data_IF_233653520402
#
_entry.id   IF_233653520402
#
_cell.length_a   1.000
_cell.length_b   1.000
_cell.length_c   1.000
_cell.angle_alpha   90.00
_cell.angle_beta   90.00
_cell.angle_gamma   90.00
#
_symmetry.space_group_name_H-M   'P 1'
#
loop_
_entity.id
_entity.type
_entity.pdbx_description
1 polymer ?
#
# COMPACT_ATOMS: atom_id res chain seq x y z
N UNK A 1 2.57 2.38 -28.10
CA UNK A 1 1.67 1.98 -28.76
C UNK A 1 0.77 0.96 -27.94
N UNK A 2 0.70 0.24 -27.09
CA UNK A 2 0.13 -0.57 -25.64
C UNK A 2 -0.74 0.36 -25.08
N UNK A 3 -0.29 1.91 -24.86
CA UNK A 3 -1.18 2.58 -23.85
C UNK A 3 -2.39 3.29 -24.76
N UNK A 4 -2.90 3.12 -26.03
CA UNK A 4 -3.48 3.60 -26.53
C UNK A 4 -4.15 2.16 -27.09
N UNK A 5 -4.21 1.15 -27.32
CA UNK A 5 -4.62 -0.17 -28.20
C UNK A 5 -6.16 -0.39 -26.79
N UNK A 6 -5.53 -0.51 -25.23
CA UNK A 6 -6.05 -0.61 -24.28
C UNK A 6 -7.91 -0.01 -24.28
N UNK A 7 -7.75 1.38 -24.06
CA UNK A 7 -8.64 2.06 -23.78
C UNK A 7 -9.38 2.17 -24.95
N UNK A 8 -8.87 1.84 -26.48
CA UNK A 8 -9.69 1.53 -27.23
C UNK A 8 -10.58 0.41 -27.30
N UNK A 9 -9.70 -0.66 -27.40
CA UNK A 9 -10.48 -1.79 -26.65
C UNK A 9 -11.74 -1.68 -25.94
N UNK A 10 -11.51 -1.44 -24.61
CA UNK A 10 -12.12 -1.31 -23.40
C UNK A 10 -13.42 -0.43 -23.59
N UNK A 11 -13.00 0.71 -24.34
CA UNK A 11 -14.48 1.46 -24.41
C UNK A 11 -15.13 2.03 -25.71
N UNK A 12 -14.41 1.25 -26.67
CA UNK A 12 -14.81 1.98 -28.13
C UNK A 12 -15.81 -0.25 -29.05
N UNK A 13 -14.51 -0.91 -28.09
CA UNK A 13 -15.40 -2.09 -29.08
C UNK A 13 -15.93 -3.16 -27.95
N UNK A 14 -15.71 -3.19 -26.31
CA UNK A 14 -16.50 -3.90 -25.58
C UNK A 14 -17.31 -2.61 -24.95
N UNK A 15 -17.26 -1.65 -24.81
CA UNK A 15 -18.84 -0.18 -24.81
C UNK A 15 -18.43 -0.44 -23.56
N UNK A 16 -17.10 -0.77 -22.37
CA UNK A 16 -16.85 -0.48 -21.12
C UNK A 16 -17.42 0.91 -20.66
N UNK A 17 -17.87 0.92 -19.26
CA UNK A 17 -18.21 2.21 -18.95
C UNK A 17 -17.47 3.05 -18.31
N UNK A 18 -17.24 4.04 -18.54
CA UNK A 18 -15.79 5.22 -17.92
C UNK A 18 -16.40 5.09 -16.13
N UNK A 19 -16.14 4.71 -15.64
CA UNK A 19 -16.24 4.52 -13.84
C UNK A 19 -14.58 5.42 -13.29
N UNK A 20 -14.30 5.81 -13.88
CA UNK A 20 -13.05 6.89 -13.10
C UNK A 20 -12.66 6.61 -11.61
N UNK A 21 -12.07 5.30 -11.81
CA UNK A 21 -11.91 5.25 -10.67
C UNK A 21 -10.95 5.35 -9.67
N UNK A 22 -9.58 6.46 -10.56
CA UNK A 22 -8.50 7.18 -10.28
C UNK A 22 -9.26 8.71 -9.29
N UNK A 23 -10.11 8.93 -9.56
CA UNK A 23 -10.79 9.89 -8.65
C UNK A 23 -11.23 9.49 -7.02
N UNK A 24 -11.49 8.58 -7.03
CA UNK A 24 -11.02 8.25 -5.81
C UNK A 24 -10.37 8.58 -4.81
N UNK A 25 -8.38 9.07 -5.37
CA UNK A 25 -7.51 9.32 -4.94
C UNK A 25 -7.79 11.17 -4.20
N UNK A 26 -8.44 11.89 -5.71
CA UNK A 26 -9.03 12.78 -5.07
C UNK A 26 -10.19 13.44 -4.27
N UNK A 27 -11.21 12.61 -4.09
CA UNK A 27 -12.15 12.39 -3.21
C UNK A 27 -11.50 12.53 -1.82
N UNK A 28 -10.51 11.34 -1.48
CA UNK A 28 -9.84 11.22 -0.24
C UNK A 28 -8.91 12.26 0.08
N UNK A 29 -8.35 12.96 -1.05
CA UNK A 29 -7.89 13.81 -0.50
C UNK A 29 -8.30 15.08 -0.42
N UNK A 30 -9.20 15.84 -1.06
CA UNK A 30 -10.10 16.81 -0.53
C UNK A 30 -10.36 16.30 0.55
N UNK A 31 -11.26 15.48 1.03
CA UNK A 31 -11.59 14.87 2.19
C UNK A 31 -10.79 15.31 3.61
N UNK A 32 -9.47 14.81 3.06
CA UNK A 32 -8.55 14.87 4.34
C UNK A 32 -7.50 16.33 4.48
N UNK A 33 -8.00 16.79 3.22
CA UNK A 33 -7.15 18.46 3.12
C UNK A 33 -8.54 19.09 4.44
N UNK A 34 -9.91 18.51 3.73
CA UNK A 34 -10.90 19.88 4.25
C UNK A 34 -11.36 19.51 6.06
N UNK A 35 -10.63 18.29 6.43
CA UNK A 35 -10.62 17.67 7.88
C UNK A 35 -9.47 18.38 8.23
N UNK A 36 -8.25 18.39 7.56
CA UNK A 36 -6.92 18.78 8.62
C UNK A 36 -7.00 20.43 8.01
N UNK A 37 -7.50 21.52 7.13
CA UNK A 37 -7.70 23.23 7.16
C UNK A 37 -8.98 23.35 7.64
N UNK A 38 -9.98 22.25 7.70
CA UNK A 38 -11.00 23.15 9.07
C UNK A 38 -11.62 23.71 8.09
N UNK A 39 -11.92 23.70 6.30
CA UNK A 39 -12.64 24.18 5.59
C UNK A 39 -12.87 23.61 4.57
N UNK A 40 -14.34 23.35 4.28
CA UNK A 40 -14.75 22.77 2.46
C UNK A 40 -13.63 23.02 1.38
N UNK A 41 -13.12 21.77 0.50
CA UNK A 41 -12.18 22.29 -0.52
C UNK A 41 -12.90 21.39 -1.87
N UNK A 42 -13.87 20.54 -1.08
CA UNK A 42 -14.75 20.04 -2.17
C UNK A 42 -15.61 21.06 -3.30
N UNK A 43 -15.41 20.92 -4.55
CA UNK A 43 -16.14 22.07 -5.61
C UNK A 43 -17.29 21.92 -5.30
N UNK A 44 -17.94 21.69 -3.88
CA UNK A 44 -19.57 22.05 -3.95
C UNK A 44 -19.86 22.70 -2.68
N UNK A 45 -20.64 23.52 -2.58
CA UNK A 45 -21.21 24.53 -1.28
C UNK A 45 -21.95 23.19 -0.29
N UNK A 46 -21.84 23.15 0.81
CA UNK A 46 -22.35 22.24 1.99
C UNK A 46 -23.37 23.10 2.92
N UNK A 47 -24.18 22.22 3.08
CA UNK A 47 -24.69 23.17 4.74
C UNK A 47 -23.93 23.19 5.63
N UNK A 48 -24.30 24.21 7.01
CA UNK A 48 -22.97 24.27 7.93
C UNK A 48 -23.07 22.62 8.71
N UNK A 49 -24.16 21.88 8.76
CA UNK A 49 -24.19 20.55 9.29
C UNK A 49 -23.33 19.53 8.50
N UNK A 50 -22.97 19.43 7.12
CA UNK A 50 -22.75 18.82 6.37
C UNK A 50 -21.14 19.12 6.45
N UNK A 51 -20.81 20.55 6.58
CA UNK A 51 -18.94 21.04 6.52
C UNK A 51 -18.69 20.35 8.08
N UNK A 52 -19.50 20.48 8.96
CA UNK A 52 -18.88 20.07 9.83
C UNK A 52 -19.06 18.64 10.03
N UNK A 53 -19.64 17.43 9.58
CA UNK A 53 -19.45 16.21 9.13
C UNK A 53 -18.10 15.75 8.69
N UNK A 54 -18.05 16.81 7.45
CA UNK A 54 -16.71 16.66 6.71
C UNK A 54 -15.57 16.87 7.67
N UNK A 55 -15.49 17.73 8.20
CA UNK A 55 -14.27 18.28 9.01
C UNK A 55 -14.16 17.26 10.24
N UNK A 56 -15.03 16.90 10.90
CA UNK A 56 -15.16 15.84 11.69
C UNK A 56 -15.39 14.48 11.64
N UNK A 57 -16.16 13.60 11.58
CA UNK A 57 -16.73 12.94 11.14
C UNK A 57 -16.57 11.80 9.91
N UNK A 58 -16.42 12.50 8.71
CA UNK A 58 -16.42 11.75 7.83
C UNK A 58 -14.52 11.55 7.30
N UNK A 59 -13.98 12.27 8.08
CA UNK A 59 -12.25 11.71 7.61
C UNK A 59 -12.46 10.59 8.25
N UNK A 60 -11.53 9.73 7.22
CA UNK A 60 -11.39 8.60 7.52
C UNK A 60 -10.00 7.86 7.41
N UNK A 61 -9.20 7.80 7.74
CA UNK A 61 -7.17 7.36 7.05
C UNK A 61 -7.22 6.27 6.79
N UNK A 62 -8.59 5.08 6.72
CA UNK A 62 -8.07 3.78 6.86
C UNK A 62 -8.56 3.53 5.34
N UNK A 63 -9.73 4.76 4.86
CA UNK A 63 -10.38 4.18 3.58
C UNK A 63 -11.05 5.19 3.18
N UNK A 64 -11.02 5.50 1.80
CA UNK A 64 -11.78 6.31 1.24
C UNK A 64 -13.32 6.63 0.78
N UNK A 65 -13.97 5.03 0.94
CA UNK A 65 -15.09 4.81 0.54
C UNK A 65 -15.99 5.53 1.87
N UNK A 66 -15.63 5.21 2.41
CA UNK A 66 -16.66 6.08 3.98
C UNK A 66 -17.21 7.61 3.00
N UNK A 67 -16.99 8.23 2.16
CA UNK A 67 -17.64 9.20 1.60
C UNK A 67 -18.87 8.50 0.45
N UNK A 68 -18.40 7.33 0.43
CA UNK A 68 -19.77 6.17 -0.36
C UNK A 68 -20.19 5.15 0.27
N UNK A 69 -19.90 5.08 1.20
CA UNK A 69 -20.73 3.78 1.73
C UNK A 69 -20.96 4.07 3.01
N UNK A 70 -20.47 4.68 4.06
CA UNK A 70 -20.46 4.86 5.55
C UNK A 70 -21.48 6.04 5.88
N UNK A 71 -22.44 5.66 6.25
CA UNK A 71 -22.96 6.84 7.54
C UNK A 71 -22.21 7.52 8.31
N UNK A 72 -22.45 8.90 8.40
CA UNK A 72 -23.68 9.69 7.75
C UNK A 72 -23.26 10.50 6.72
N UNK A 73 -21.92 9.77 6.15
CA UNK A 73 -21.19 10.70 4.77
C UNK A 73 -21.24 10.07 3.57
N UNK A 74 -22.29 9.53 3.02
CA UNK A 74 -22.48 9.10 1.55
C UNK A 74 -23.40 10.33 1.06
N UNK A 75 -23.41 11.16 1.61
CA UNK A 75 -24.33 12.83 0.83
C UNK A 75 -23.41 13.40 -0.06
N UNK A 76 -21.69 12.85 0.04
CA UNK A 76 -20.87 13.48 -0.46
C UNK A 76 -20.88 12.71 -2.03
N UNK A 77 -20.64 11.18 -2.25
CA UNK A 77 -21.07 11.02 -3.07
C UNK A 77 -21.94 10.79 -3.60
N UNK A 78 -22.99 10.95 -3.11
CA UNK A 78 -24.32 11.51 -3.79
C UNK A 78 -24.39 12.45 -4.65
N UNK A 79 -23.67 13.47 -4.11
CA UNK A 79 -24.19 14.90 -4.59
C UNK A 79 -22.93 14.72 -5.82
N UNK A 80 -21.90 14.14 -5.31
CA UNK A 80 -20.43 14.40 -6.84
C UNK A 80 -21.02 14.24 -8.16
N UNK A 81 -22.12 12.38 -7.86
CA UNK A 81 -22.27 12.01 -8.71
C UNK A 81 -23.77 11.89 -9.42
N UNK A 82 -24.34 13.12 -9.09
CA UNK A 82 -25.88 13.45 -8.93
C UNK A 82 -26.12 13.45 -10.82
N UNK A 83 -26.97 13.16 -11.48
CA UNK A 83 -27.08 13.59 -12.62
C UNK A 83 -26.82 14.78 -13.11
N UNK A 84 -27.53 16.03 -12.27
CA UNK A 84 -27.98 17.10 -12.96
C UNK A 84 -26.56 18.04 -13.06
N UNK A 85 -25.66 17.79 -12.59
CA UNK A 85 -24.36 18.36 -11.92
C UNK A 85 -23.20 17.48 -11.70
N UNK A 86 -22.79 16.61 -12.48
CA UNK A 86 -21.91 15.79 -12.38
C UNK A 86 -20.75 15.77 -12.25
N UNK A 87 -19.81 15.67 -11.22
CA UNK A 87 -18.62 16.41 -11.02
C UNK A 87 -17.73 14.98 -10.76
N UNK A 88 -17.77 13.73 -9.99
CA UNK A 88 -17.39 12.57 -10.13
C UNK A 88 -17.00 12.39 -11.19
N UNK A 89 -15.81 11.68 -11.90
CA UNK A 89 -14.80 11.85 -13.64
C UNK A 89 -14.77 13.03 -14.15
N UNK A 90 -14.87 13.92 -14.00
CA UNK A 90 -14.54 15.40 -14.72
C UNK A 90 -13.40 16.18 -13.89
N UNK A 91 -12.92 16.85 -14.88
CA UNK A 91 -11.73 17.57 -14.88
C UNK A 91 -12.20 18.81 -14.11
N UNK A 92 -13.31 18.99 -12.93
CA UNK A 92 -13.98 20.00 -12.21
C UNK A 92 -13.46 19.79 -10.83
N UNK A 93 -13.29 18.41 -10.40
CA UNK A 93 -12.86 17.87 -9.44
C UNK A 93 -10.92 17.56 -9.32
N UNK A 94 -10.57 17.34 -10.27
CA UNK A 94 -9.50 17.50 -10.53
C UNK A 94 -8.41 18.61 -10.37
N UNK A 95 -9.29 19.79 -10.60
CA UNK A 95 -8.57 21.19 -10.56
C UNK A 95 -9.14 21.75 -9.14
N UNK A 96 -10.12 21.20 -8.65
CA UNK A 96 -10.44 21.95 -7.03
C UNK A 96 -9.32 21.00 -6.25
N UNK A 97 -8.78 20.05 -6.65
CA UNK A 97 -7.82 18.89 -5.90
C UNK A 97 -6.52 19.58 -6.09
N UNK A 98 -5.98 20.13 -7.10
CA UNK A 98 -4.74 21.11 -7.18
C UNK A 98 -5.08 22.24 -7.22
N UNK A 99 -5.88 22.89 -6.55
CA UNK A 99 -6.48 24.31 -5.99
C UNK A 99 -5.98 24.22 -4.39
N UNK A 100 -6.64 23.23 -3.77
CA UNK A 100 -6.47 22.74 -2.56
C UNK A 100 -5.13 22.11 -1.92
N UNK A 101 -4.46 21.49 -2.87
CA UNK A 101 -3.12 21.16 -2.45
C UNK A 101 -2.26 22.49 -2.52
N UNK A 102 -2.47 23.78 -3.20
CA UNK A 102 -1.31 24.47 -3.47
C UNK A 102 -2.13 25.56 -2.34
N UNK A 103 -3.37 25.71 -2.12
CA UNK A 103 -3.95 26.18 -0.84
C UNK A 103 -3.11 26.07 0.63
N UNK A 104 -3.70 23.88 0.97
CA UNK A 104 -3.10 23.48 1.66
C UNK A 104 -1.96 22.64 1.90
N UNK A 105 -1.17 22.93 1.76
CA UNK A 105 0.08 21.93 1.48
C UNK A 105 0.33 21.21 2.58
N UNK A 106 0.24 21.71 3.98
CA UNK A 106 0.22 20.78 4.76
C UNK A 106 -0.66 20.30 5.44
N UNK A 107 -2.20 20.95 4.84
CA UNK A 107 -3.09 20.05 5.30
C UNK A 107 -2.99 18.24 4.30
N UNK A 108 -2.52 18.57 3.26
CA UNK A 108 -2.36 17.48 2.55
C UNK A 108 -1.29 16.91 2.59
N UNK A 109 -0.05 17.38 3.04
CA UNK A 109 1.02 16.47 3.88
C UNK A 109 0.61 15.59 5.00
N UNK A 110 -0.09 16.50 6.08
CA UNK A 110 -0.89 15.67 7.27
C UNK A 110 -2.01 14.48 7.12
N UNK A 111 -2.20 14.56 6.07
CA UNK A 111 -3.41 13.60 5.38
C UNK A 111 -2.65 12.67 4.88
N UNK A 112 -1.90 12.42 3.99
CA UNK A 112 -0.77 11.94 3.55
C UNK A 112 0.03 11.26 4.62
N UNK A 113 0.83 11.83 5.37
CA UNK A 113 1.13 11.51 6.81
C UNK A 113 0.50 10.28 7.80
N UNK A 114 -0.71 10.51 8.09
CA UNK A 114 -1.68 10.16 9.06
C UNK A 114 -2.38 8.99 7.96
N UNK A 115 -2.17 8.96 7.24
CA UNK A 115 -2.83 7.22 6.37
C UNK A 115 -1.40 7.05 5.64
N UNK A 116 -0.50 7.13 5.61
CA UNK A 116 0.49 6.44 5.45
C UNK A 116 1.06 5.59 7.30
N UNK A 117 0.57 6.47 7.85
CA UNK A 117 1.55 5.52 9.56
C UNK A 117 0.13 4.52 10.15
N UNK A 118 -1.19 4.84 9.23
CA UNK A 118 -2.46 3.56 9.31
C UNK A 118 -2.02 2.73 8.71
N UNK A 119 -1.52 2.73 7.26
CA UNK A 119 -0.99 1.76 6.49
C UNK A 119 -0.01 1.00 6.83
N UNK A 120 1.22 1.74 7.34
CA UNK A 120 2.40 0.92 7.93
C UNK A 120 1.93 0.19 8.97
N UNK A 121 1.51 1.19 10.24
CA UNK A 121 1.70 0.75 11.82
C UNK A 121 0.43 0.61 12.37
N UNK A 122 -0.35 0.54 11.99
CA UNK A 122 -1.99 0.59 12.79
C UNK A 122 -2.15 -0.67 12.12
N UNK A 123 -3.55 -1.42 12.58
CA UNK A 123 -4.47 -2.44 12.06
C UNK A 123 -5.18 -2.22 11.08
N UNK A 124 -5.04 -2.77 10.29
CA UNK A 124 -6.01 -3.00 8.51
C UNK A 124 -6.78 -4.22 8.66
N UNK A 125 -7.47 -4.21 8.07
CA UNK A 125 -7.75 -5.17 6.70
C UNK A 125 -7.39 -6.15 6.37
N UNK A 126 -7.56 -7.45 7.06
CA UNK A 126 -6.18 -8.77 6.30
C UNK A 126 -7.05 -8.98 5.59
N UNK A 127 -8.56 -9.65 5.89
CA UNK A 127 -9.09 -10.52 5.23
C UNK A 127 -10.87 -10.04 5.47
N UNK A 128 -11.23 -9.31 4.29
CA UNK A 128 -12.64 -9.15 4.11
C UNK A 128 -14.04 -10.28 4.50
N UNK A 129 -14.10 -10.62 5.52
CA UNK A 129 -15.09 -11.30 6.08
C UNK A 129 -16.50 -10.64 5.84
N UNK A 130 -16.77 -9.96 5.61
CA UNK A 130 -18.16 -8.71 5.04
C UNK A 130 -18.44 -9.23 3.72
N UNK A 131 -19.40 -9.46 3.54
CA UNK A 131 -20.39 -8.98 2.24
C UNK A 131 -20.94 -7.38 2.61
N UNK A 132 -20.29 -6.20 1.56
CA UNK A 132 -20.86 -5.09 1.51
C UNK A 132 -22.47 -5.06 1.11
N UNK A 133 -22.94 -5.78 0.04
CA UNK A 133 -24.37 -6.41 -0.37
C UNK A 133 -25.27 -6.83 -0.09
N UNK A 134 -24.61 -7.83 0.93
CA UNK A 134 -25.32 -8.49 2.37
C UNK A 134 -24.63 -9.20 3.47
N UNK A 135 -25.18 -7.99 4.60
CA UNK A 135 -23.86 -7.58 5.64
C UNK A 135 -24.79 -8.72 6.32
N UNK A 136 -25.94 -9.58 6.13
CA UNK A 136 -26.36 -11.09 6.74
C UNK A 136 -25.52 -12.75 6.67
N UNK A 137 -24.59 -12.07 4.92
CA UNK A 137 -24.37 -12.82 4.24
C UNK A 137 -22.92 -13.26 4.69
N UNK A 138 -22.61 -13.70 6.32
CA UNK A 138 -21.73 -13.75 6.75
C UNK A 138 -21.30 -15.25 5.92
N UNK A 139 -19.54 -15.03 5.69
CA UNK A 139 -18.71 -16.46 5.45
C UNK A 139 -18.31 -17.07 6.49
N UNK A 140 -19.02 -16.34 7.95
CA UNK A 140 -19.45 -16.60 9.15
C UNK A 140 -19.75 -18.41 9.69
N UNK A 141 -20.25 -18.34 9.16
CA UNK A 141 -21.15 -19.82 9.34
C UNK A 141 -20.63 -21.15 8.71
N UNK A 142 -19.78 -21.21 7.66
CA UNK A 142 -19.02 -22.30 6.99
C UNK A 142 -18.19 -23.38 7.85
N UNK A 143 -18.43 -24.27 8.43
CA UNK A 143 -17.66 -25.07 9.59
C UNK A 143 -16.11 -24.78 9.24
N UNK A 144 -15.57 -24.67 7.59
CA UNK A 144 -14.20 -24.61 7.05
C UNK A 144 -13.77 -23.51 7.01
N UNK A 145 -14.74 -22.41 7.25
CA UNK A 145 -14.03 -21.19 7.79
C UNK A 145 -13.68 -20.63 8.68
N UNK A 146 -14.65 -20.99 9.77
CA UNK A 146 -14.74 -20.63 11.09
C UNK A 146 -12.78 -20.92 11.86
N UNK A 147 -12.14 -22.44 11.82
CA UNK A 147 -11.06 -22.17 11.73
C UNK A 147 -9.99 -20.91 11.35
N UNK A 148 -10.14 -20.73 9.94
CA UNK A 148 -9.40 -19.58 9.21
C UNK A 148 -9.77 -18.31 10.39
N UNK A 149 -11.20 -18.27 10.36
CA UNK A 149 -11.31 -16.76 11.36
C UNK A 149 -10.61 -16.70 12.17
N UNK A 150 -10.57 -17.97 13.30
CA UNK A 150 -9.89 -17.95 14.41
C UNK A 150 -8.71 -17.78 14.80
N UNK A 151 -7.80 -18.37 13.45
CA UNK A 151 -6.00 -18.25 13.18
C UNK A 151 -6.01 -16.51 12.74
N UNK A 152 -6.96 -16.35 12.27
CA UNK A 152 -6.95 -14.88 11.42
C UNK A 152 -7.27 -13.72 12.88
N UNK A 153 -8.38 -13.77 13.32
CA UNK A 153 -8.34 -12.70 15.04
C UNK A 153 -7.30 -12.84 15.74
N UNK A 154 -6.59 -14.19 15.57
CA UNK A 154 -5.23 -14.25 16.94
C UNK A 154 -4.36 -13.77 16.03
N UNK A 155 -3.86 -13.58 14.85
CA UNK A 155 -2.62 -13.49 14.07
C UNK A 155 -3.15 -11.70 13.60
N UNK A 156 -3.78 -11.66 13.24
CA UNK A 156 -4.39 -9.63 12.72
C UNK A 156 -3.80 -8.84 13.90
N UNK A 157 -3.71 -9.23 15.01
CA UNK A 157 -2.98 -7.92 15.67
C UNK A 157 -1.36 -7.94 16.13
N UNK A 158 -1.20 -9.38 15.13
CA UNK A 158 0.33 -9.14 14.96
C UNK A 158 1.01 -8.57 14.32
N UNK A 159 2.57 -8.18 14.47
CA UNK A 159 3.86 -7.72 13.68
C UNK A 159 3.65 -8.11 12.16
N UNK A 160 3.49 -9.24 12.10
CA UNK A 160 3.57 -9.98 10.86
C UNK A 160 2.01 -9.18 9.93
N UNK A 161 0.78 -8.62 10.05
CA UNK A 161 0.51 -8.00 9.64
C UNK A 161 0.82 -6.59 9.43
N UNK A 162 1.60 -6.23 9.98
CA UNK A 162 2.11 -4.89 10.30
C UNK A 162 2.52 -4.57 8.34
N UNK A 163 2.15 -3.75 7.27
CA UNK A 163 3.07 -3.79 6.57
C UNK A 163 4.87 -3.11 6.58
N UNK A 164 4.30 -1.99 7.96
CA UNK A 164 5.93 -1.44 7.74
C UNK A 164 6.30 -2.82 8.20
N UNK A 165 6.86 -3.21 9.39
CA UNK A 165 7.61 -4.97 9.55
C UNK A 165 8.12 -5.24 8.00
N UNK A 166 7.48 -5.34 7.05
CA UNK A 166 8.11 -5.96 6.15
C UNK A 166 8.43 -4.71 4.80
N UNK A 167 8.54 -3.50 5.00
CA UNK A 167 9.22 -2.61 4.41
C UNK A 167 10.44 -2.81 5.15
N UNK A 168 10.56 -2.24 6.66
CA UNK A 168 12.21 -2.36 7.29
C UNK A 168 12.50 -4.02 6.50
N UNK A 169 11.92 -5.02 6.55
CA UNK A 169 12.44 -6.06 6.50
C UNK A 169 12.95 -5.95 4.92
N UNK A 170 11.88 -5.57 4.03
CA UNK A 170 13.02 -5.41 3.12
C UNK A 170 14.56 -4.43 2.70
N UNK A 171 14.09 -3.35 3.44
CA UNK A 171 15.37 -2.60 3.43
C UNK A 171 16.50 -2.91 3.85
N UNK A 172 16.45 -3.79 5.21
CA UNK A 172 17.24 -4.55 5.84
C UNK A 172 18.01 -5.81 4.60
N UNK A 173 16.95 -6.29 4.11
CA UNK A 173 17.70 -7.56 3.26
C UNK A 173 18.69 -6.67 1.77
N UNK A 174 17.82 -5.28 1.39
CA UNK A 174 18.86 -4.91 0.46
C UNK A 174 20.19 -4.08 0.76
N UNK A 175 20.21 -3.77 1.91
CA UNK A 175 21.46 -3.07 2.88
C UNK A 175 22.08 -4.49 3.07
N UNK A 176 22.10 -5.62 3.19
CA UNK A 176 23.02 -6.22 3.99
C UNK A 176 23.48 -7.14 2.71
N UNK A 177 22.80 -7.44 1.48
CA UNK A 177 23.43 -8.05 0.10
C UNK A 177 24.00 -6.93 -0.40
N UNK A 178 23.90 -5.53 -0.30
CA UNK A 178 24.79 -4.57 -1.31
C UNK A 178 25.99 -4.66 -1.25
N UNK A 179 27.11 -5.06 -0.26
CA UNK A 179 28.35 -5.63 -0.76
C UNK A 179 28.39 -6.98 -1.88
N UNK A 180 27.27 -7.65 -2.19
CA UNK A 180 27.40 -8.54 -3.71
C UNK A 180 26.55 -8.12 -4.87
N UNK A 181 25.88 -7.17 -4.65
CA UNK A 181 25.80 -6.61 -5.51
C UNK A 181 25.94 -7.21 -6.71
N UNK A 182 27.12 -7.18 -7.51
CA UNK A 182 27.66 -7.92 -8.42
C UNK A 182 27.34 -9.36 -9.11
N UNK A 183 27.05 -10.21 -7.53
CA UNK A 183 26.86 -11.38 -7.68
C UNK A 183 24.90 -11.73 -8.33
N UNK A 184 25.10 -12.30 -9.53
CA UNK A 184 23.59 -13.17 -9.74
C UNK A 184 22.39 -12.94 -8.56
N UNK A 185 22.68 -13.57 -7.43
CA UNK A 185 21.93 -13.56 -6.16
C UNK A 185 21.95 -12.17 -5.48
N UNK A 186 23.01 -11.29 -5.40
CA UNK A 186 22.63 -10.53 -4.78
C UNK A 186 21.95 -9.21 -5.54
N UNK A 187 22.27 -9.18 -7.06
CA UNK A 187 21.74 -8.45 -8.29
C UNK A 187 19.97 -8.73 -7.66
N UNK A 188 19.98 -9.97 -7.66
CA UNK A 188 17.87 -10.15 -7.89
C UNK A 188 17.48 -9.74 -6.47
N UNK A 189 18.28 -10.43 -5.07
CA UNK A 189 17.55 -9.74 -3.78
C UNK A 189 17.81 -8.12 -4.19
N UNK A 190 18.98 -7.35 -4.39
CA UNK A 190 18.67 -5.98 -4.11
C UNK A 190 17.47 -5.64 -5.53
N UNK A 191 17.36 -5.71 -6.67
CA UNK A 191 16.04 -5.56 -7.71
C UNK A 191 14.38 -5.52 -7.02
N UNK A 192 14.43 -7.05 -6.44
CA UNK A 192 13.05 -7.38 -5.98
C UNK A 192 12.86 -6.74 -4.55
N UNK A 193 13.57 -6.33 -3.93
CA UNK A 193 13.53 -5.57 -2.44
C UNK A 193 13.26 -4.24 -3.17
N UNK A 194 14.12 -3.54 -3.47
CA UNK A 194 13.82 -2.34 -4.10
C UNK A 194 12.61 -2.37 -4.68
N UNK A 195 12.03 -3.01 -5.86
CA UNK A 195 10.84 -2.71 -5.98
C UNK A 195 9.58 -2.81 -5.17
N UNK A 196 9.74 -3.97 -4.15
CA UNK A 196 8.83 -3.94 -3.09
C UNK A 196 8.73 -2.59 -2.08
N UNK A 197 10.24 -1.69 -1.80
CA UNK A 197 10.02 -0.84 -1.14
C UNK A 197 9.41 0.49 -1.74
N UNK A 198 9.94 0.47 -3.41
CA UNK A 198 9.27 1.75 -3.59
C UNK A 198 7.99 1.36 -4.04
N UNK A 199 6.76 0.33 -4.51
CA UNK A 199 5.79 -0.09 -4.70
C UNK A 199 5.00 0.87 -3.15
N UNK A 200 5.47 0.02 -1.70
CA UNK A 200 5.03 0.82 -0.76
C UNK A 200 5.08 2.32 -0.46
N UNK A 201 6.10 2.34 -0.78
CA UNK A 201 6.02 4.02 -0.87
C UNK A 201 4.97 4.79 -1.25
N UNK A 202 5.15 4.35 -2.92
CA UNK A 202 3.95 4.73 -3.91
C UNK A 202 2.47 4.99 -2.93
N UNK A 203 1.89 3.95 -2.22
CA UNK A 203 1.04 4.37 -1.22
C UNK A 203 1.01 5.37 -0.90
N UNK A 204 2.10 5.99 -0.31
CA UNK A 204 1.70 7.61 0.48
C UNK A 204 1.35 8.85 -0.77
N UNK A 205 1.28 8.47 -2.02
CA UNK A 205 0.51 9.49 -2.76
C UNK A 205 -0.51 9.01 -3.83
N UNK A 206 -0.54 7.70 -3.48
CA UNK A 206 -1.77 7.06 -4.72
C UNK A 206 -2.56 5.64 -3.75
N UNK A 207 -2.51 5.85 -2.42
CA UNK A 207 -3.25 5.20 -1.57
C UNK A 207 -4.30 5.89 -1.11
N UNK A 208 -5.29 4.90 -1.71
CA UNK A 208 -6.74 5.41 -0.84
C UNK A 208 -7.77 4.29 0.00
N UNK A 209 -7.32 3.32 0.22
CA UNK A 209 -7.41 2.22 1.49
C UNK A 209 -5.85 2.12 2.19
N UNK A 210 -6.12 1.37 3.00
CA UNK A 210 -4.95 0.21 3.95
C UNK A 210 -5.10 -0.79 4.31
N UNK A 211 -5.77 -1.62 3.71
CA UNK A 211 -5.84 -3.14 4.12
C UNK A 211 -4.81 -3.33 3.68
N UNK A 212 -3.89 -4.87 4.09
CA UNK A 212 -2.73 -5.34 4.36
C UNK A 212 -2.83 -6.27 3.01
N UNK A 213 -3.73 -5.91 2.36
CA UNK A 213 -3.35 -6.85 0.71
C UNK A 213 -3.00 -5.97 -0.02
N UNK A 214 -2.75 -4.69 0.18
CA UNK A 214 -1.90 -3.70 -0.81
C UNK A 214 -0.31 -3.90 -0.30
N UNK A 215 0.12 -5.14 0.80
CA UNK A 215 1.69 -5.08 1.17
C UNK A 215 1.84 -6.10 0.39
N UNK A 216 1.21 -7.06 0.10
CA UNK A 216 0.98 -8.20 -0.35
C UNK A 216 2.42 -8.59 -1.68
N UNK A 217 2.95 -7.47 -2.18
CA UNK A 217 4.29 -7.35 -3.19
C UNK A 217 5.39 -7.00 -2.38
N UNK A 218 4.99 -6.54 -1.08
CA UNK A 218 6.49 -6.40 -0.10
C UNK A 218 6.38 -7.50 0.46
N UNK A 219 5.91 -8.18 1.21
CA UNK A 219 6.06 -9.60 1.76
C UNK A 219 6.38 -10.60 0.93
N UNK A 220 6.06 -11.00 -0.75
CA UNK A 220 6.74 -11.52 -1.68
C UNK A 220 8.17 -11.00 -1.84
N UNK A 221 8.59 -9.76 -2.17
CA UNK A 221 9.47 -9.42 -2.46
C UNK A 221 10.53 -9.53 -1.72
N UNK A 222 10.54 -9.44 -0.10
CA UNK A 222 11.55 -9.92 0.80
C UNK A 222 11.19 -10.99 0.75
N UNK A 223 10.70 -12.06 1.13
CA UNK A 223 10.78 -13.02 1.22
C UNK A 223 11.70 -13.72 -0.06
N UNK A 224 11.44 -13.58 -1.02
CA UNK A 224 12.33 -13.88 -2.11
C UNK A 224 13.74 -13.05 -2.26
N UNK A 225 13.74 -11.81 -1.80
CA UNK A 225 15.07 -11.40 -1.62
C UNK A 225 15.68 -12.02 -0.47
N UNK A 226 15.24 -12.09 0.49
CA UNK A 226 15.88 -12.95 2.09
C UNK A 226 16.08 -14.43 1.59
N UNK A 227 15.36 -15.08 0.72
CA UNK A 227 16.24 -16.26 0.00
C UNK A 227 17.80 -16.23 -0.75
N UNK A 228 17.48 -15.38 -1.48
CA UNK A 228 18.71 -14.92 -2.30
C UNK A 228 19.71 -14.18 -1.47
N UNK A 229 19.47 -13.65 -0.63
CA UNK A 229 20.74 -13.29 0.16
C UNK A 229 21.09 -14.29 1.33
N UNK A 230 20.15 -15.18 1.70
CA UNK A 230 20.77 -15.86 2.27
C UNK A 230 21.89 -17.25 1.80
N UNK A 231 21.72 -17.09 0.22
CA UNK A 231 22.29 -18.29 -0.73
C UNK A 231 24.02 -17.41 -1.14
N UNK A 232 24.12 -16.02 -1.09
CA UNK A 232 24.89 -15.49 -0.86
C UNK A 232 25.97 -15.40 0.11
N UNK A 233 25.19 -15.71 1.58
CA UNK A 233 26.31 -16.08 2.38
C UNK A 233 26.47 -17.18 2.45
N UNK A 234 25.88 -18.26 2.54
CA UNK A 234 26.38 -19.46 2.16
C UNK A 234 26.90 -19.33 0.88
N UNK A 235 27.01 -18.96 -0.19
CA UNK A 235 28.49 -19.24 -1.43
C UNK A 235 29.79 -18.72 -0.58
N UNK A 236 29.71 -17.12 -0.04
CA UNK A 236 30.71 -16.95 0.67
C UNK A 236 31.45 -17.61 1.62
N UNK A 237 30.95 -18.25 2.09
CA UNK A 237 30.96 -19.17 3.74
C UNK A 237 31.53 -20.43 2.96
N UNK A 238 31.27 -21.38 2.31
CA UNK A 238 32.12 -21.83 1.30
C UNK A 238 33.16 -21.56 0.35
N UNK A 239 33.14 -20.35 -0.20
CA UNK A 239 34.66 -19.76 -0.87
C UNK A 239 35.65 -19.51 -0.13
N UNK A 240 35.20 -18.87 1.68
CA UNK A 240 36.23 -19.33 2.31
C UNK A 240 37.11 -20.40 3.09
N UNK A 241 36.00 -21.12 2.98
CA UNK A 241 36.30 -22.49 3.66
C UNK A 241 37.19 -23.12 2.72
N UNK A 242 37.01 -23.12 1.72
CA UNK A 242 37.91 -23.93 0.39
C UNK A 242 39.36 -23.12 0.30
N UNK A 243 39.35 -21.75 0.19
CA UNK A 243 40.53 -21.00 0.65
C UNK A 243 41.59 -21.34 1.83
N UNK A 244 40.71 -21.62 2.72
CA UNK A 244 41.71 -22.08 3.87
C UNK A 244 42.21 -23.60 3.80
N UNK A 245 41.41 -24.32 3.39
CA UNK A 245 41.82 -25.66 3.02
C UNK A 245 42.83 -25.71 1.93
N UNK A 246 43.26 -24.91 1.01
CA UNK A 246 43.95 -24.43 0.12
C UNK A 246 45.57 -23.82 0.93
N UNK A 247 45.55 -23.25 1.64
CA UNK A 247 46.44 -23.08 2.55
C UNK A 247 47.82 -23.99 3.18
N UNK A 248 48.92 -24.14 2.72
CA UNK A 248 49.50 -25.41 3.12
C UNK A 248 49.94 -24.92 4.84
N UNK A 249 49.92 -26.30 4.95
CA UNK A 249 50.83 -26.94 6.28
C UNK A 249 51.90 -27.08 5.52
N UNK A 250 52.82 -25.95 5.45
CA UNK A 250 54.25 -25.41 4.82
C UNK A 250 55.31 -25.64 6.60
N UNK A 251 55.49 -27.12 6.65
CA UNK A 251 56.84 -27.30 6.98
C UNK A 251 57.69 -26.85 8.19
N UNK A 252 57.61 -26.93 9.14
CA UNK A 252 58.75 -26.84 9.83
C UNK A 252 59.81 -27.85 10.42
N UNK A 253 60.46 -29.08 9.44
CA UNK A 253 61.04 -29.91 10.15
C UNK A 253 62.29 -30.02 9.83
N UNK A 254 63.48 -29.11 10.50
CA UNK A 254 64.55 -29.24 10.43
C UNK A 254 65.58 -30.12 11.45
N UNK A 255 66.24 -31.06 10.67
CA UNK A 255 66.61 -31.78 11.01
C UNK A 255 68.13 -31.46 12.13
N UNK A 256 68.28 -32.28 13.42
CA UNK A 256 69.17 -31.47 14.50
C UNK A 256 70.36 -31.99 13.56
N UNK A 257 71.34 -31.03 13.77
CA UNK A 257 73.51 -31.26 13.80
C UNK A 257 72.84 -30.63 15.01
#
# INVERSE_FOLDING_TARGET
MLSALVPFVYYNILGAERQSPLHSIVVFDLGGITHFAGENQFPVAWSADQTALLISKCYDPVRWDTYWHVEPCPFVMRRLESPDDRIFGTARLTRAWWDAIRAHPFAYLSHRATFMWQFLARSNLVLPVWDWLDPTAGYGHSRYFTPLLALHEVLQPRLLFRPGLWLILSLAVLLSVWPARATPAGAFAIGVTASAIVYVISFFVLGVASDFRYAYWCVLGTLAGGVAAALVRCDAIAEKRSVTQVAPSGSASAPRI
#
